data_IF_024746707344
#
_entry.id   IF_024746707344
#
_cell.length_a   1.000
_cell.length_b   1.000
_cell.length_c   1.000
_cell.angle_alpha   90.00
_cell.angle_beta   90.00
_cell.angle_gamma   90.00
#
_symmetry.space_group_name_H-M   'P 1'
#
loop_
_entity.id
_entity.type
_entity.pdbx_description
1 polymer ?
#
# COMPACT_ATOMS: atom_id res chain seq x y z
N UNK A 1 55.84 -46.05 21.25
CA UNK A 1 55.80 -46.52 19.54
C UNK A 1 54.32 -45.67 19.02
N UNK A 2 54.91 -44.69 18.43
CA UNK A 2 55.61 -44.61 17.20
C UNK A 2 54.02 -45.07 16.32
N UNK A 3 54.31 -44.24 15.01
CA UNK A 3 54.55 -43.55 14.33
C UNK A 3 53.23 -42.78 13.73
N UNK A 4 53.36 -41.29 13.14
CA UNK A 4 54.08 -40.15 12.74
C UNK A 4 54.38 -40.60 10.97
N UNK A 5 53.85 -40.11 9.96
CA UNK A 5 53.98 -39.14 8.61
C UNK A 5 53.12 -37.68 8.69
N UNK A 6 53.97 -36.55 8.55
CA UNK A 6 54.87 -36.08 7.52
C UNK A 6 54.36 -35.80 6.07
N UNK A 7 54.29 -35.13 5.48
CA UNK A 7 54.99 -33.88 5.60
C UNK A 7 54.42 -32.35 5.20
N UNK A 8 55.12 -31.43 5.07
CA UNK A 8 54.85 -30.11 3.91
C UNK A 8 53.76 -29.62 3.34
N UNK A 9 53.52 -28.01 3.36
CA UNK A 9 54.14 -27.25 3.59
C UNK A 9 53.52 -25.74 2.44
N UNK A 10 53.52 -25.08 3.20
CA UNK A 10 53.28 -23.17 2.71
C UNK A 10 52.95 -22.88 1.03
N UNK A 11 52.78 -21.76 0.91
CA UNK A 11 52.35 -20.19 1.34
C UNK A 11 51.61 -19.43 0.04
N UNK A 12 50.99 -18.94 0.65
CA UNK A 12 50.93 -17.43 -0.15
C UNK A 12 51.88 -16.47 -1.13
N UNK A 13 51.07 -16.36 -2.44
CA UNK A 13 51.53 -14.91 -3.23
C UNK A 13 51.62 -14.85 -4.65
N UNK A 14 50.88 -13.83 -4.87
CA UNK A 14 51.31 -12.79 -6.26
C UNK A 14 51.66 -13.38 -7.78
N UNK A 15 50.35 -12.49 -8.36
CA UNK A 15 51.28 -11.42 -9.64
C UNK A 15 52.30 -11.97 -10.81
N UNK A 16 51.60 -12.19 -11.83
CA UNK A 16 52.38 -10.90 -12.96
C UNK A 16 51.82 -11.91 -14.01
N UNK A 17 51.53 -10.26 -14.76
CA UNK A 17 51.41 -9.76 -16.34
C UNK A 17 52.08 -10.34 -17.28
N UNK A 18 52.03 -10.39 -18.27
CA UNK A 18 52.97 -10.39 -19.28
C UNK A 18 52.19 -10.49 -20.97
N UNK A 19 52.52 -9.67 -21.68
CA UNK A 19 51.87 -9.44 -23.27
C UNK A 19 53.18 -10.21 -24.17
N UNK A 20 52.83 -10.62 -25.30
CA UNK A 20 53.52 -11.13 -26.68
C UNK A 20 52.69 -10.88 -27.74
N UNK A 21 53.38 -10.38 -28.35
CA UNK A 21 52.22 -10.00 -30.02
C UNK A 21 53.65 -10.84 -30.99
N UNK A 22 53.56 -11.48 -32.20
CA UNK A 22 54.41 -11.71 -33.15
C UNK A 22 53.48 -12.18 -34.36
N UNK A 23 53.69 -11.61 -35.95
CA UNK A 23 53.61 -11.49 -36.98
C UNK A 23 54.45 -12.41 -37.66
N UNK A 24 53.81 -13.21 -38.83
CA UNK A 24 54.40 -13.96 -39.71
C UNK A 24 52.91 -13.86 -40.81
N UNK A 25 52.93 -13.61 -42.12
CA UNK A 25 53.93 -13.07 -43.15
C UNK A 25 53.45 -14.25 -44.49
N UNK A 26 52.68 -13.25 -45.46
CA UNK A 26 52.89 -13.46 -47.00
C UNK A 26 52.86 -14.51 -47.44
N UNK A 27 51.49 -14.60 -48.42
CA UNK A 27 52.03 -15.16 -49.74
C UNK A 27 51.10 -14.80 -50.57
N UNK A 28 50.95 -13.79 -51.92
CA UNK A 28 50.68 -13.55 -52.86
C UNK A 28 50.52 -14.55 -54.13
N UNK A 29 49.43 -14.64 -54.91
CA UNK A 29 49.45 -15.28 -56.14
C UNK A 29 48.45 -14.53 -57.17
N UNK A 30 49.12 -14.06 -58.08
CA UNK A 30 48.66 -13.20 -59.56
C UNK A 30 47.25 -13.05 -60.23
N UNK A 31 47.14 -12.08 -60.07
CA UNK A 31 45.72 -11.26 -60.93
C UNK A 31 45.10 -11.84 -62.64
N UNK A 32 44.20 -11.48 -63.58
CA UNK A 32 43.46 -10.56 -63.46
C UNK A 32 41.96 -10.66 -63.78
N UNK A 33 40.48 -9.38 -63.39
CA UNK A 33 40.55 -8.82 -64.25
C UNK A 33 38.42 -8.88 -63.73
N UNK A 34 37.97 -8.03 -63.42
CA UNK A 34 37.45 -7.00 -63.79
C UNK A 34 36.86 -5.95 -62.51
N UNK A 35 36.84 -4.88 -62.60
CA UNK A 35 36.82 -3.47 -62.14
C UNK A 35 35.68 -2.98 -62.80
N UNK A 36 34.68 -2.92 -62.51
CA UNK A 36 33.25 -1.87 -62.83
C UNK A 36 33.75 -1.12 -61.47
N UNK A 37 33.79 0.11 -61.66
CA UNK A 37 33.60 1.82 -60.88
C UNK A 37 32.09 1.76 -60.53
N UNK A 38 31.79 1.26 -59.13
CA UNK A 38 30.52 1.96 -58.53
C UNK A 38 30.69 2.61 -57.95
N UNK A 39 30.39 4.01 -58.84
CA UNK A 39 30.04 5.39 -57.36
C UNK A 39 29.49 5.09 -56.45
N UNK A 40 30.56 5.02 -55.28
CA UNK A 40 29.84 5.63 -53.84
C UNK A 40 28.70 6.83 -53.77
N UNK A 41 27.49 6.12 -53.96
CA UNK A 41 26.54 7.12 -53.51
C UNK A 41 26.31 7.08 -52.07
N UNK A 42 26.14 8.63 -51.42
CA UNK A 42 26.16 8.65 -49.76
C UNK A 42 24.58 8.13 -49.93
N UNK A 43 24.32 6.86 -49.79
CA UNK A 43 22.82 6.64 -49.30
C UNK A 43 22.81 6.84 -47.90
N UNK A 44 22.21 7.89 -47.27
CA UNK A 44 21.67 8.16 -46.29
C UNK A 44 20.67 7.42 -45.88
N UNK A 45 21.29 6.42 -45.17
CA UNK A 45 20.35 5.40 -43.87
C UNK A 45 19.34 6.37 -43.62
N UNK A 46 18.25 6.72 -43.22
CA UNK A 46 17.32 6.83 -42.54
C UNK A 46 16.79 6.12 -41.98
N UNK A 47 17.57 6.15 -40.43
CA UNK A 47 16.93 5.18 -39.42
C UNK A 47 15.51 5.43 -39.71
N UNK A 48 15.01 3.75 -39.69
CA UNK A 48 13.05 3.81 -40.23
C UNK A 48 12.99 4.73 -38.43
N UNK A 49 12.02 5.76 -39.01
CA UNK A 49 11.19 6.19 -37.76
C UNK A 49 9.89 5.42 -37.77
N UNK A 50 10.95 4.07 -36.40
CA UNK A 50 9.73 3.51 -35.12
C UNK A 50 9.03 4.42 -34.80
N UNK A 51 7.94 4.62 -34.49
CA UNK A 51 6.95 5.24 -34.25
C UNK A 51 6.16 3.80 -33.05
N UNK A 52 6.87 4.31 -31.79
CA UNK A 52 6.39 3.70 -30.64
C UNK A 52 5.16 3.52 -30.64
N UNK A 53 4.31 2.55 -31.10
CA UNK A 53 3.20 2.43 -30.65
C UNK A 53 2.54 2.69 -29.45
N UNK A 54 1.83 3.92 -28.51
CA UNK A 54 1.48 3.81 -27.64
C UNK A 54 1.23 2.77 -26.97
N UNK A 55 0.83 1.71 -25.74
CA UNK A 55 0.99 0.95 -25.13
C UNK A 55 -0.69 1.00 -24.43
N UNK A 56 -1.79 0.26 -24.63
CA UNK A 56 -3.12 0.16 -23.58
C UNK A 56 -2.67 0.86 -22.45
N UNK A 57 -1.99 0.64 -21.59
CA UNK A 57 -1.53 1.31 -20.33
C UNK A 57 -1.46 2.41 -20.12
N UNK A 58 -0.35 2.80 -21.15
CA UNK A 58 0.25 4.45 -21.26
C UNK A 58 -0.83 5.22 -21.85
N UNK A 59 -1.88 4.71 -22.56
CA UNK A 59 -3.39 5.64 -22.67
C UNK A 59 -4.61 5.73 -21.55
N UNK A 60 -4.40 4.87 -21.05
CA UNK A 60 -4.97 4.78 -20.20
C UNK A 60 -4.68 5.56 -19.29
N UNK A 61 -3.17 5.53 -18.43
CA UNK A 61 -3.02 6.89 -17.60
C UNK A 61 -2.74 7.98 -18.13
N UNK A 62 -2.58 8.21 -19.52
CA UNK A 62 -2.89 9.53 -20.59
C UNK A 62 -4.05 10.22 -19.98
N UNK A 63 -4.73 9.81 -20.05
CA UNK A 63 -6.31 10.00 -20.28
C UNK A 63 -6.65 10.10 -18.81
N UNK A 64 -6.29 9.21 -17.65
CA UNK A 64 -6.70 9.49 -16.31
C UNK A 64 -5.87 10.78 -15.62
N UNK A 65 -4.59 11.34 -16.52
CA UNK A 65 -3.96 12.77 -15.89
C UNK A 65 -4.75 13.45 -16.52
N UNK A 66 -5.60 13.53 -17.86
CA UNK A 66 -6.26 14.58 -18.46
C UNK A 66 -7.44 14.63 -17.49
N UNK A 67 -8.31 13.89 -17.17
CA UNK A 67 -9.21 14.26 -16.19
C UNK A 67 -8.75 14.79 -15.09
N UNK A 68 -8.07 13.68 -14.69
CA UNK A 68 -7.45 14.22 -12.66
C UNK A 68 -7.04 15.62 -12.87
N UNK A 69 -6.40 15.83 -13.46
CA UNK A 69 -5.87 17.41 -13.92
C UNK A 69 -7.09 18.47 -13.61
N UNK A 70 -7.88 18.07 -14.45
CA UNK A 70 -9.32 18.93 -14.70
C UNK A 70 -9.97 18.96 -13.49
N UNK A 71 -10.54 17.78 -12.86
CA UNK A 71 -11.08 17.75 -11.52
C UNK A 71 -10.56 18.11 -10.29
N UNK A 72 -8.98 18.16 -10.22
CA UNK A 72 -8.14 18.42 -9.18
C UNK A 72 -8.53 20.15 -9.11
N UNK A 73 -9.04 20.53 -10.62
CA UNK A 73 -9.10 22.28 -10.08
C UNK A 73 -10.16 22.27 -9.65
N UNK A 74 -11.49 21.35 -10.21
CA UNK A 74 -12.57 21.64 -9.75
C UNK A 74 -12.75 21.41 -8.49
N UNK A 75 -13.38 22.62 -8.06
CA UNK A 75 -13.76 21.98 -5.93
C UNK A 75 -14.55 21.34 -6.13
N UNK A 76 -14.36 20.22 -6.10
CA UNK A 76 -15.33 19.03 -6.03
C UNK A 76 -14.84 17.62 -5.45
N UNK A 77 -15.24 16.80 -4.83
CA UNK A 77 -14.91 15.47 -3.86
C UNK A 77 -15.39 14.12 -4.94
N UNK A 78 -14.76 12.88 -4.55
CA UNK A 78 -14.75 11.87 -5.25
C UNK A 78 -15.88 10.86 -4.39
N UNK A 79 -16.53 11.52 -3.62
CA UNK A 79 -17.25 10.51 -2.55
C UNK A 79 -18.59 11.25 -2.81
N UNK A 80 -19.08 11.48 -2.22
CA UNK A 80 -20.91 12.53 -2.02
C UNK A 80 -21.05 13.69 -1.65
N UNK A 81 -22.52 13.94 -1.69
CA UNK A 81 -22.98 15.44 -1.69
C UNK A 81 -22.88 16.05 -0.33
N UNK A 82 -22.67 15.00 0.63
CA UNK A 82 -22.55 15.23 2.09
C UNK A 82 -21.15 15.20 2.23
N UNK A 83 -20.05 15.19 1.60
CA UNK A 83 -18.57 14.96 1.61
C UNK A 83 -18.44 16.72 1.07
N UNK A 84 -18.97 16.68 0.47
CA UNK A 84 -19.05 17.91 -0.92
C UNK A 84 -19.29 19.23 0.25
N UNK A 85 -20.79 19.36 1.07
CA UNK A 85 -20.93 20.29 1.40
C UNK A 85 -19.75 20.34 3.14
N UNK A 86 -18.80 19.16 3.49
CA UNK A 86 -18.19 19.20 4.30
C UNK A 86 -16.86 20.45 3.86
N UNK A 87 -16.44 20.59 2.51
CA UNK A 87 -15.43 21.21 2.00
C UNK A 87 -14.26 20.74 1.62
N UNK A 88 -12.99 21.35 1.94
CA UNK A 88 -11.72 20.86 2.10
C UNK A 88 -11.00 20.48 3.04
N UNK A 89 -9.44 20.35 3.26
CA UNK A 89 -9.03 20.04 4.07
C UNK A 89 -9.23 19.44 5.41
N UNK A 90 -10.27 17.88 4.40
CA UNK A 90 -10.61 16.74 5.50
C UNK A 90 -9.73 15.54 5.99
N UNK A 91 -9.88 14.96 6.97
CA UNK A 91 -9.60 14.12 7.42
C UNK A 91 -9.59 12.86 8.02
N UNK A 92 -9.74 12.07 7.23
CA UNK A 92 -10.61 10.72 6.44
C UNK A 92 -10.15 9.42 6.99
N UNK A 93 -10.68 8.37 7.57
CA UNK A 93 -10.88 7.26 7.78
C UNK A 93 -11.23 6.53 6.55
N UNK A 94 -10.94 5.97 6.43
CA UNK A 94 -11.24 5.26 4.72
C UNK A 94 -11.23 3.40 5.28
N UNK A 95 -12.72 3.27 4.74
CA UNK A 95 -13.21 1.49 4.95
C UNK A 95 -13.70 1.41 3.74
N UNK A 96 -13.40 -0.25 3.24
CA UNK A 96 -14.03 -0.94 2.18
C UNK A 96 -15.21 -1.38 2.49
N UNK A 97 -16.48 -1.72 2.40
CA UNK A 97 -18.11 -2.14 2.07
C UNK A 97 -18.35 -3.16 1.13
N UNK A 98 -18.28 -4.40 0.57
CA UNK A 98 -18.50 -4.89 -0.67
C UNK A 98 -19.01 -6.32 -0.20
N UNK A 99 -20.66 -6.10 -1.18
CA UNK A 99 -21.29 -7.42 -1.03
C UNK A 99 -20.98 -8.46 -2.01
N UNK A 100 -20.44 -9.81 -1.78
CA UNK A 100 -20.53 -10.77 -2.67
C UNK A 100 -21.75 -11.19 -2.98
N UNK A 101 -21.98 -10.98 -4.05
CA UNK A 101 -22.88 -12.22 -4.98
C UNK A 101 -21.71 -12.79 -5.48
N UNK A 102 -22.05 -13.83 -5.60
CA UNK A 102 -21.16 -15.19 -6.15
C UNK A 102 -20.58 -15.66 -5.73
N UNK A 103 -20.60 -17.19 -5.17
CA UNK A 103 -20.07 -18.30 -5.28
C UNK A 103 -18.51 -18.69 -3.82
N UNK A 104 -18.76 -17.72 -3.00
CA UNK A 104 -18.32 -19.01 -2.24
C UNK A 104 -18.75 -18.34 -0.77
N UNK A 105 -19.74 -19.91 -0.55
CA UNK A 105 -20.67 -20.00 0.91
C UNK A 105 -20.06 -19.51 2.08
N UNK A 106 -20.73 -18.68 2.73
CA UNK A 106 -20.65 -18.17 4.45
C UNK A 106 -19.44 -18.13 5.22
N UNK A 107 -19.19 -17.17 4.54
CA UNK A 107 -18.40 -16.19 5.31
C UNK A 107 -18.74 -15.40 5.94
N UNK A 108 -18.98 -15.43 7.26
CA UNK A 108 -19.64 -14.85 8.35
C UNK A 108 -19.37 -13.39 8.10
N UNK A 109 -18.06 -13.67 7.88
CA UNK A 109 -17.40 -11.91 8.01
C UNK A 109 -18.34 -10.58 7.06
N UNK A 110 -18.52 -10.88 5.69
CA UNK A 110 -19.63 -10.17 4.94
C UNK A 110 -20.81 -10.16 5.21
N UNK A 111 -21.58 -10.77 6.63
CA UNK A 111 -22.86 -10.52 7.11
C UNK A 111 -23.08 -9.35 7.55
N UNK A 112 -24.68 -8.64 6.13
CA UNK A 112 -24.90 -7.59 7.11
C UNK A 112 -25.40 -7.34 8.35
N UNK A 113 -25.95 -8.44 8.40
CA UNK A 113 -26.53 -8.20 10.08
C UNK A 113 -25.53 -8.63 11.44
N UNK A 114 -25.01 -9.60 11.22
CA UNK A 114 -23.75 -9.99 12.04
C UNK A 114 -22.44 -9.22 12.39
N UNK A 115 -21.90 -9.16 10.92
CA UNK A 115 -20.80 -8.37 11.03
C UNK A 115 -20.90 -6.84 10.51
N UNK A 116 -21.15 -6.40 9.18
CA UNK A 116 -21.04 -5.38 8.30
C UNK A 116 -21.45 -4.43 9.61
N UNK A 117 -22.80 -4.36 9.90
CA UNK A 117 -23.71 -3.23 10.66
C UNK A 117 -23.27 -2.69 12.20
N UNK A 118 -22.91 -4.46 12.66
CA UNK A 118 -22.62 -4.20 13.92
C UNK A 118 -20.91 -3.42 14.09
N UNK A 119 -19.90 -4.12 13.45
CA UNK A 119 -18.55 -3.33 13.21
C UNK A 119 -18.77 -2.59 12.90
N UNK A 120 -19.56 -1.55 11.59
CA UNK A 120 -19.59 -0.24 11.01
C UNK A 120 -20.34 0.46 12.93
N UNK A 121 -20.83 0.31 13.23
CA UNK A 121 -21.79 0.82 14.40
C UNK A 121 -20.66 1.26 15.63
N UNK A 122 -19.81 -0.01 15.74
CA UNK A 122 -18.53 -0.06 16.74
C UNK A 122 -17.69 0.88 16.39
N UNK A 123 -16.98 0.93 14.76
CA UNK A 123 -16.06 1.64 14.61
C UNK A 123 -16.55 3.34 14.19
N UNK A 124 -17.64 3.97 14.18
CA UNK A 124 -18.01 5.22 14.33
C UNK A 124 -18.18 5.63 15.84
N UNK A 125 -18.54 4.91 16.48
CA UNK A 125 -18.49 4.83 17.98
C UNK A 125 -16.99 5.73 18.70
N UNK A 126 -16.02 4.37 18.17
CA UNK A 126 -14.44 4.60 18.19
C UNK A 126 -14.17 6.05 17.82
N UNK A 127 -14.57 5.91 16.65
CA UNK A 127 -13.80 6.87 15.99
C UNK A 127 -14.46 8.48 16.53
N UNK A 128 -15.54 8.48 16.91
CA UNK A 128 -15.73 9.92 17.28
C UNK A 128 -15.70 10.07 18.84
N UNK A 129 -15.11 8.98 19.68
CA UNK A 129 -14.41 8.66 20.73
C UNK A 129 -12.95 9.39 20.98
N UNK A 130 -12.05 8.85 19.77
CA UNK A 130 -11.00 9.22 20.02
C UNK A 130 -10.45 9.54 18.78
N UNK A 131 -11.13 9.77 17.74
CA UNK A 131 -10.62 10.82 16.36
C UNK A 131 -12.21 11.52 16.06
N UNK A 132 -12.59 12.35 16.77
CA UNK A 132 -13.32 13.82 16.58
C UNK A 132 -13.84 14.27 15.43
N UNK A 133 -12.27 14.90 15.00
CA UNK A 133 -12.32 15.59 13.93
C UNK A 133 -12.18 14.69 12.60
N UNK A 134 -12.08 13.89 12.58
CA UNK A 134 -11.73 12.65 11.45
C UNK A 134 -13.23 12.32 11.00
N UNK A 135 -13.50 12.11 9.87
CA UNK A 135 -14.82 11.57 8.79
C UNK A 135 -14.43 10.22 8.34
N UNK A 136 -15.42 9.93 8.87
CA UNK A 136 -15.44 8.26 7.87
C UNK A 136 -15.70 8.27 6.85
N UNK A 137 -15.20 7.93 5.64
CA UNK A 137 -15.68 7.54 4.10
C UNK A 137 -15.64 5.86 4.15
N UNK A 138 -16.70 5.29 3.56
CA UNK A 138 -17.30 4.52 3.34
C UNK A 138 -17.57 4.34 1.90
N UNK A 139 -16.46 3.14 1.40
CA UNK A 139 -16.52 3.16 0.00
C UNK A 139 -17.37 1.88 -0.34
N UNK A 140 -18.92 2.09 -0.62
CA UNK A 140 -19.42 1.02 -0.89
C UNK A 140 -19.98 0.23 -1.80
N UNK A 141 -20.71 -1.03 -2.03
CA UNK A 141 -21.34 -1.74 -2.76
C UNK A 141 -22.81 -1.77 -1.70
N UNK A 142 -23.55 -1.51 -1.97
CA UNK A 142 -25.30 -1.98 -0.95
C UNK A 142 -25.37 -3.37 -1.48
N UNK A 143 -25.38 -4.52 -2.59
CA UNK A 143 -25.23 -5.56 -3.10
C UNK A 143 -25.31 -6.58 -1.57
N UNK A 144 -26.50 -7.52 -1.42
CA UNK A 144 -27.09 -8.65 -0.20
C UNK A 144 -27.67 -7.90 0.94
N UNK A 145 -27.58 -6.14 0.42
CA UNK A 145 -28.71 -5.64 1.61
C UNK A 145 -29.80 -5.27 1.66
N UNK A 146 -30.55 -5.23 3.18
CA UNK A 146 -32.03 -4.41 3.18
C UNK A 146 -31.91 -3.44 2.61
N UNK A 147 -33.22 -2.62 2.30
CA UNK A 147 -33.26 -1.05 2.42
C UNK A 147 -33.23 -0.54 4.48
N UNK A 148 -33.46 -1.26 4.94
CA UNK A 148 -33.10 -0.96 6.43
C UNK A 148 -31.54 -0.58 6.54
N UNK A 149 -30.87 -1.91 6.14
CA UNK A 149 -29.81 -1.27 6.24
C UNK A 149 -29.01 -0.55 5.75
N UNK A 150 -29.42 0.00 4.52
CA UNK A 150 -29.12 0.81 3.62
C UNK A 150 -29.27 2.28 4.25
N UNK A 151 -29.81 2.69 5.16
CA UNK A 151 -31.00 3.81 5.55
C UNK A 151 -30.10 3.77 6.46
N UNK A 152 -29.72 2.64 7.70
CA UNK A 152 -28.62 2.96 8.69
C UNK A 152 -27.52 3.32 8.54
N UNK A 153 -26.70 3.29 7.44
CA UNK A 153 -25.64 3.96 6.94
C UNK A 153 -25.49 5.76 6.99
N UNK A 154 -26.89 6.59 6.36
CA UNK A 154 -26.97 7.38 6.57
C UNK A 154 -27.21 8.34 8.04
N UNK A 155 -27.48 7.68 8.71
CA UNK A 155 -27.65 8.39 10.66
C UNK A 155 -27.04 8.88 11.25
N UNK A 156 -25.61 8.73 10.33
CA UNK A 156 -24.11 9.40 11.43
C UNK A 156 -23.68 10.50 10.57
N UNK A 157 -23.64 11.48 11.10
CA UNK A 157 -23.57 12.95 10.80
C UNK A 157 -21.69 13.03 10.43
N UNK A 158 -20.93 12.24 10.78
CA UNK A 158 -19.34 12.10 10.81
C UNK A 158 -18.90 10.47 9.72
N UNK A 159 -20.28 10.34 8.68
CA UNK A 159 -20.04 9.39 8.17
C UNK A 159 -20.57 10.07 6.53
N UNK A 160 -19.30 9.73 5.46
CA UNK A 160 -19.53 9.70 4.22
C UNK A 160 -19.80 8.54 3.40
N UNK A 161 -20.80 8.30 2.80
CA UNK A 161 -21.41 7.40 1.53
C UNK A 161 -21.08 7.40 0.50
N UNK A 162 -19.88 6.40 -0.02
CA UNK A 162 -19.02 6.89 -1.55
C UNK A 162 -19.80 5.80 -2.22
N UNK A 163 -20.96 5.75 -2.72
CA UNK A 163 -21.60 4.47 -3.43
C UNK A 163 -20.59 4.00 -5.00
N UNK A 164 -19.97 2.95 -4.95
CA UNK A 164 -19.20 2.53 -5.86
C UNK A 164 -19.97 2.31 -7.30
N UNK A 165 -21.12 2.44 -6.82
CA UNK A 165 -22.29 2.30 -8.43
C UNK A 165 -21.76 3.90 -9.14
N UNK A 166 -21.72 4.65 -8.11
CA UNK A 166 -21.66 6.10 -8.61
C UNK A 166 -20.70 7.26 -8.32
N UNK A 167 -19.24 6.90 -8.02
CA UNK A 167 -18.16 7.50 -7.99
C UNK A 167 -17.84 8.71 -8.97
N UNK A 168 -18.09 10.13 -7.97
CA UNK A 168 -17.66 11.22 -8.85
C UNK A 168 -16.78 10.57 -9.76
N UNK A 169 -15.98 11.53 -11.10
CA UNK A 169 -15.30 11.00 -11.87
C UNK A 169 -15.20 9.95 -12.91
N UNK A 170 -16.02 8.59 -12.48
CA UNK A 170 -15.40 7.11 -12.50
C UNK A 170 -16.95 6.41 -12.86
N UNK A 171 -17.86 7.24 -11.93
CA UNK A 171 -19.86 6.36 -12.23
C UNK A 171 -19.22 5.25 -11.76
N UNK A 172 -20.02 4.44 -12.40
CA UNK A 172 -20.04 2.66 -11.91
C UNK A 172 -18.72 1.87 -12.44
N UNK A 173 -17.65 2.54 -13.54
CA UNK A 173 -16.83 1.90 -14.11
C UNK A 173 -15.69 1.27 -13.19
N UNK A 174 -14.90 1.46 -11.93
CA UNK A 174 -14.28 1.47 -10.84
C UNK A 174 -14.54 0.03 -10.21
N UNK A 175 -16.09 -0.46 -10.15
CA UNK A 175 -16.46 -1.32 -10.04
C UNK A 175 -16.30 -3.05 -10.54
N UNK A 176 -16.27 -2.79 -11.94
CA UNK A 176 -16.01 -3.69 -12.49
C UNK A 176 -14.11 -4.06 -12.55
N UNK A 177 -13.65 -3.62 -12.20
CA UNK A 177 -11.84 -3.73 -12.10
C UNK A 177 -11.17 -3.97 -10.78
N UNK A 178 -11.77 -2.88 -9.83
CA UNK A 178 -10.99 -2.73 -8.81
C UNK A 178 -11.24 -3.38 -7.63
N UNK A 179 -10.28 -4.42 -7.41
CA UNK A 179 -11.02 -5.15 -6.09
C UNK A 179 -11.02 -4.53 -4.39
N UNK A 180 -12.17 -5.25 -4.15
CA UNK A 180 -13.07 -4.21 -2.66
C UNK A 180 -12.48 -4.13 -1.87
N UNK A 181 -11.29 -4.09 -1.60
CA UNK A 181 -9.93 -4.32 -0.43
C UNK A 181 -9.25 -2.96 -0.90
N UNK A 182 -9.57 -2.63 -2.03
CA UNK A 182 -8.62 -1.49 -2.57
C UNK A 182 -9.43 -0.22 -2.74
N UNK A 183 -10.73 -0.32 -2.30
CA UNK A 183 -11.68 0.48 -2.69
C UNK A 183 -11.28 2.14 -1.36
N UNK A 184 -10.56 1.47 -0.53
CA UNK A 184 -10.46 2.26 0.52
C UNK A 184 -9.09 3.33 0.53
N UNK A 185 -8.67 2.72 -0.44
CA UNK A 185 -7.20 3.75 -1.41
C UNK A 185 -8.04 4.92 -2.02
N UNK A 186 -8.88 4.98 -2.69
CA UNK A 186 -9.59 6.29 -3.24
C UNK A 186 -9.14 7.54 -3.43
N UNK A 187 -9.60 7.92 -1.88
CA UNK A 187 -9.31 9.04 -1.13
C UNK A 187 -8.02 9.74 -1.71
N UNK A 188 -7.04 9.07 -2.02
CA UNK A 188 -5.65 9.66 -2.20
C UNK A 188 -5.73 10.33 -3.54
N UNK A 189 -6.92 10.03 -4.39
CA UNK A 189 -7.06 11.04 -5.58
C UNK A 189 -8.10 12.19 -5.31
N UNK A 190 -8.57 12.36 -3.87
CA UNK A 190 -9.49 12.77 -3.74
C UNK A 190 -8.84 14.62 -3.30
N UNK A 191 -9.68 15.54 -3.68
CA UNK A 191 -8.84 17.01 -3.75
C UNK A 191 -9.38 17.99 -2.28
N UNK A 192 -10.10 17.21 -1.87
CA UNK A 192 -10.45 17.29 -0.41
C UNK A 192 -10.33 16.89 0.72
N UNK A 193 -9.21 15.83 0.31
CA UNK A 193 -8.71 15.10 1.21
C UNK A 193 -7.06 15.37 1.57
N UNK A 194 -6.78 15.99 3.14
CA UNK A 194 -5.73 16.30 3.76
C UNK A 194 -5.10 14.71 4.31
N UNK A 195 -5.45 14.55 4.73
CA UNK A 195 -4.91 13.09 5.38
C UNK A 195 -5.89 12.03 5.54
N UNK A 196 -5.53 10.92 5.41
CA UNK A 196 -6.27 9.53 4.64
C UNK A 196 -5.48 8.47 5.59
N UNK A 197 -6.67 7.96 6.30
CA UNK A 197 -6.30 6.30 7.26
C UNK A 197 -6.90 5.27 5.85
N UNK A 198 -6.15 4.67 6.02
CA UNK A 198 -6.66 3.12 5.47
C UNK A 198 -6.82 2.45 6.58
N UNK A 199 -8.10 1.82 6.74
CA UNK A 199 -8.40 1.14 8.02
C UNK A 199 -9.74 -0.40 7.55
N UNK A 200 -9.72 -1.25 8.17
CA UNK A 200 -10.11 -2.50 8.01
C UNK A 200 -11.65 -2.64 9.04
N UNK A 201 -12.47 -3.12 8.12
CA UNK A 201 -14.22 -2.51 9.55
C UNK A 201 -13.94 -3.37 10.61
N UNK A 202 -13.60 -4.42 10.55
CA UNK A 202 -13.61 -5.90 11.49
C UNK A 202 -12.49 -5.09 12.51
N UNK A 203 -11.59 -3.91 12.35
CA UNK A 203 -10.24 -3.98 13.44
C UNK A 203 -11.00 -2.47 14.31
N UNK A 204 -10.61 -2.91 15.73
CA UNK A 204 -10.67 -1.78 16.52
C UNK A 204 -9.60 -0.59 16.27
N UNK A 205 -10.44 0.73 16.24
CA UNK A 205 -9.57 2.36 16.82
C UNK A 205 -9.11 2.28 18.13
N UNK A 206 -7.82 1.97 18.26
CA UNK A 206 -7.73 2.05 19.75
C UNK A 206 -6.74 3.38 20.00
N UNK A 207 -7.06 3.62 21.44
CA UNK A 207 -5.89 4.49 22.19
C UNK A 207 -4.67 4.50 21.84
N UNK A 208 -3.85 3.61 21.69
CA UNK A 208 -2.44 2.95 21.09
C UNK A 208 -2.19 3.19 19.81
N UNK A 209 -3.31 3.28 18.47
CA UNK A 209 -2.82 3.79 17.46
C UNK A 209 -3.75 5.46 17.65
N UNK A 210 -4.51 5.72 18.14
CA UNK A 210 -4.34 7.24 18.42
C UNK A 210 -3.16 8.24 18.03
N UNK A 211 -2.22 7.77 19.53
CA UNK A 211 -0.88 8.19 19.98
C UNK A 211 0.21 8.24 18.67
N UNK A 212 0.18 7.07 18.15
CA UNK A 212 0.27 7.13 16.80
C UNK A 212 0.76 7.90 15.81
N UNK A 213 -0.93 7.76 15.38
CA UNK A 213 -1.56 8.79 14.56
C UNK A 213 -1.35 10.34 14.86
N UNK A 214 -1.38 10.73 16.32
CA UNK A 214 -0.67 11.97 16.84
C UNK A 214 0.57 12.68 16.38
N UNK A 215 1.03 12.01 16.56
CA UNK A 215 2.82 11.59 16.71
C UNK A 215 2.94 12.25 15.19
N UNK A 216 2.25 11.38 14.30
CA UNK A 216 2.63 11.19 12.56
C UNK A 216 2.31 12.78 12.07
N UNK A 217 0.62 13.11 12.88
CA UNK A 217 0.44 14.50 12.53
C UNK A 217 1.55 15.43 13.08
N UNK A 218 2.06 15.69 13.88
CA UNK A 218 3.15 16.37 14.26
C UNK A 218 3.94 16.90 13.65
N UNK A 219 4.08 18.32 13.50
CA UNK A 219 4.85 19.04 12.78
C UNK A 219 6.38 18.85 12.67
N UNK A 220 6.45 17.67 13.95
CA UNK A 220 8.01 17.06 13.89
C UNK A 220 7.83 16.16 12.85
N UNK A 221 7.34 15.95 12.40
CA UNK A 221 6.76 14.30 11.67
C UNK A 221 6.57 15.01 9.88
N UNK A 222 7.00 16.45 9.71
CA UNK A 222 6.37 16.85 8.41
C UNK A 222 7.43 16.27 7.19
N UNK A 223 8.59 15.78 7.16
CA UNK A 223 8.86 14.94 6.36
C UNK A 223 8.64 13.26 6.56
N UNK A 224 7.93 13.26 6.85
CA UNK A 224 6.77 11.65 6.83
C UNK A 224 5.59 11.99 6.46
N UNK A 225 5.49 12.08 5.22
CA UNK A 225 4.55 11.79 4.07
C UNK A 225 3.43 10.64 4.39
N UNK A 226 4.11 9.95 5.22
CA UNK A 226 3.34 8.75 4.84
C UNK A 226 3.61 7.70 6.02
N UNK A 227 2.32 6.66 6.74
CA UNK A 227 2.37 6.38 8.03
C UNK A 227 2.24 4.85 8.30
N UNK A 228 2.77 4.01 8.67
CA UNK A 228 2.94 3.10 8.92
C UNK A 228 2.70 2.12 10.27
N UNK A 229 1.72 1.15 10.72
CA UNK A 229 1.67 0.21 11.68
C UNK A 229 1.35 -1.00 11.37
N UNK A 230 2.83 -1.57 12.58
CA UNK A 230 2.64 -3.16 12.58
C UNK A 230 2.91 -3.62 13.67
N UNK A 231 2.03 -4.32 14.18
CA UNK A 231 1.45 -4.35 15.70
C UNK A 231 1.38 -5.75 16.47
N UNK A 232 1.80 -6.76 15.15
CA UNK A 232 1.41 -8.06 15.46
C UNK A 232 2.55 -8.87 14.68
N UNK A 233 2.74 -10.22 15.43
CA UNK A 233 3.60 -11.02 14.68
C UNK A 233 3.64 -11.59 13.24
N UNK A 234 1.77 -11.56 13.09
CA UNK A 234 1.39 -11.61 11.29
C UNK A 234 1.52 -10.88 10.75
N UNK A 235 2.07 -9.13 11.20
CA UNK A 235 2.24 -8.06 10.72
C UNK A 235 3.45 -8.03 9.55
N UNK A 236 3.99 -8.97 9.12
CA UNK A 236 4.88 -9.12 8.17
C UNK A 236 5.02 -8.43 7.16
N UNK A 237 3.92 -8.09 6.66
CA UNK A 237 3.98 -7.72 4.85
C UNK A 237 4.58 -5.99 5.63
N UNK A 238 5.12 -5.28 4.59
CA UNK A 238 6.21 -3.92 4.69
C UNK A 238 4.36 -2.64 4.65
N UNK A 239 4.01 -2.81 4.35
CA UNK A 239 2.69 -2.07 4.49
C UNK A 239 0.65 -3.38 4.87
N UNK A 240 0.74 -2.86 5.72
CA UNK A 240 -0.77 -3.88 5.80
C UNK A 240 -1.65 -2.99 5.21
N UNK A 241 -2.64 -3.69 4.33
CA UNK A 241 -3.74 -2.91 3.85
C UNK A 241 -4.73 -2.24 4.29
N UNK A 242 -4.76 -2.12 5.64
CA UNK A 242 -5.69 -1.72 6.99
C UNK A 242 -4.85 -0.58 7.94
N UNK A 243 -3.96 -0.59 8.16
CA UNK A 243 -2.86 0.28 9.11
C UNK A 243 -1.68 1.05 8.62
N UNK A 244 -2.14 1.77 7.60
CA UNK A 244 -1.15 2.57 7.13
C UNK A 244 -1.98 3.93 6.80
N UNK A 245 -1.58 5.31 6.40
CA UNK A 245 -2.12 6.36 6.22
C UNK A 245 -1.18 7.75 5.38
N UNK A 246 -1.68 8.24 4.89
CA UNK A 246 -0.77 9.14 3.79
C UNK A 246 -1.61 10.92 4.15
N UNK A 247 -0.55 12.06 3.72
CA UNK A 247 -0.76 13.37 4.20
C UNK A 247 -0.34 13.36 2.69
N UNK A 248 -1.40 13.80 1.89
CA UNK A 248 -2.06 14.63 0.85
C UNK A 248 -1.79 15.92 1.06
N UNK A 249 -1.46 16.70 2.35
CA UNK A 249 -1.41 17.89 2.18
C UNK A 249 0.00 18.52 2.35
N UNK A 250 0.53 17.31 2.64
CA UNK A 250 2.42 17.24 2.47
C UNK A 250 2.67 16.97 0.65
N UNK A 251 2.47 15.75 -0.04
CA UNK A 251 2.92 15.27 -0.48
C UNK A 251 1.77 15.12 -1.55
N UNK A 252 0.91 15.37 -2.15
CA UNK A 252 -0.37 15.34 -2.76
C UNK A 252 -0.04 14.70 -4.53
N UNK A 253 0.99 15.34 -5.36
CA UNK A 253 0.92 14.86 -6.83
C UNK A 253 2.28 14.01 -6.43
N UNK A 254 2.82 13.44 -5.77
CA UNK A 254 3.52 12.56 -5.48
C UNK A 254 2.84 10.86 -4.88
N UNK A 255 1.67 11.07 -4.29
CA UNK A 255 0.92 10.11 -4.20
C UNK A 255 0.22 9.62 -4.64
N UNK A 256 -0.46 10.92 -5.15
CA UNK A 256 -1.31 10.78 -6.71
C UNK A 256 -0.63 9.82 -8.07
N UNK A 257 0.52 10.33 -8.38
CA UNK A 257 1.09 9.43 -9.05
C UNK A 257 1.49 7.60 -8.39
N UNK A 258 2.22 8.18 -7.36
CA UNK A 258 2.35 6.50 -6.68
C UNK A 258 1.10 5.79 -7.16
N UNK A 259 -0.08 5.65 -6.53
CA UNK A 259 -1.36 4.77 -6.80
C UNK A 259 -1.95 4.96 -7.67
N UNK A 260 -1.29 5.50 -9.15
CA UNK A 260 -2.28 5.50 -9.86
C UNK A 260 -2.57 4.48 -11.34
N UNK A 261 -1.39 3.37 -10.47
CA UNK A 261 -1.68 2.20 -11.43
C UNK A 261 -2.83 1.14 -10.82
N UNK A 262 -3.30 1.51 -9.66
CA UNK A 262 -4.75 0.93 -9.31
C UNK A 262 -5.83 0.98 -9.93
N UNK A 263 -5.66 2.16 -11.08
CA UNK A 263 -6.66 2.73 -12.02
C UNK A 263 -6.55 2.39 -13.56
N UNK A 264 -5.68 1.25 -13.58
CA UNK A 264 -5.37 0.47 -14.85
C UNK A 264 -5.88 -0.91 -14.49
N UNK A 265 -7.08 -1.16 -15.49
CA UNK A 265 -7.51 -2.64 -15.28
C UNK A 265 -6.47 -3.91 -15.28
N UNK A 266 -5.72 -3.84 -16.47
CA UNK A 266 -4.65 -4.86 -16.66
C UNK A 266 -3.64 -4.98 -15.33
N UNK A 267 -3.80 -3.69 -14.85
CA UNK A 267 -2.57 -4.01 -13.56
C UNK A 267 -3.53 -4.38 -12.59
N UNK A 268 -4.77 -3.47 -12.18
CA UNK A 268 -5.56 -3.93 -10.42
C UNK A 268 -5.81 -5.17 -10.30
N UNK A 269 -6.56 -5.99 -11.86
CA UNK A 269 -7.05 -6.78 -11.41
C UNK A 269 -6.35 -8.53 -10.97
N UNK A 270 -4.84 -8.03 -11.21
CA UNK A 270 -4.39 -9.00 -10.77
C UNK A 270 -4.20 -9.29 -8.93
N UNK A 271 -4.35 -8.26 -8.28
CA UNK A 271 -4.38 -7.87 -6.83
C UNK A 271 -5.93 -8.50 -6.07
N UNK A 272 -6.24 -9.45 -6.25
CA UNK A 272 -7.60 -10.13 -5.74
C UNK A 272 -7.27 -11.01 -4.19
N UNK A 273 -8.02 -11.13 -3.77
CA UNK A 273 -7.58 -11.55 -2.39
C UNK A 273 -6.76 -10.58 -0.86
N UNK A 274 -5.88 -11.42 -0.75
CA UNK A 274 -4.66 -10.30 0.16
C UNK A 274 -4.15 -9.54 -0.93
N UNK A 275 -4.53 -9.10 -2.14
CA UNK A 275 -3.66 -8.31 -3.61
C UNK A 275 -3.59 -6.81 -2.56
N UNK A 276 -4.47 -6.24 -2.02
CA UNK A 276 -4.73 -5.11 -1.47
C UNK A 276 -2.69 -4.73 -1.01
N UNK A 277 -2.31 -5.94 -0.03
CA UNK A 277 -1.08 -5.64 0.51
C UNK A 277 0.07 -6.17 -0.28
N UNK A 278 -0.32 -6.76 -1.18
CA UNK A 278 0.88 -6.91 -2.27
C UNK A 278 0.32 -5.90 -3.55
N UNK A 279 -0.12 -5.18 -3.48
CA UNK A 279 -0.17 -3.97 -4.16
C UNK A 279 0.54 -2.62 -3.75
N UNK A 280 0.77 -2.38 -2.41
CA UNK A 280 1.29 -1.56 -1.70
C UNK A 280 2.56 -2.05 -1.89
N UNK A 281 2.99 -3.26 -1.80
CA UNK A 281 4.26 -3.94 -1.91
C UNK A 281 5.01 -3.34 -3.32
N UNK A 282 4.51 -4.07 -3.96
CA UNK A 282 4.89 -3.50 -5.57
C UNK A 282 4.67 -2.45 -6.20
N UNK A 283 4.11 -1.10 -5.75
CA UNK A 283 4.00 -0.32 -6.35
C UNK A 283 4.16 1.15 -5.15
N UNK A 284 3.83 0.71 -3.90
CA UNK A 284 3.56 1.84 -2.62
C UNK A 284 5.08 2.05 -2.14
N UNK A 285 5.14 0.58 -1.71
CA UNK A 285 6.50 0.43 -0.76
C UNK A 285 7.73 1.30 -1.50
N UNK A 286 8.74 1.51 -2.44
CA UNK A 286 10.13 1.56 -2.53
C UNK A 286 9.87 3.06 -2.75
N UNK A 287 8.28 3.77 -2.92
CA UNK A 287 8.16 5.38 -3.09
C UNK A 287 8.30 5.95 -1.64
N UNK A 288 7.58 5.29 -0.76
CA UNK A 288 7.29 5.66 0.72
C UNK A 288 8.25 5.55 1.48
N UNK A 289 9.05 4.53 1.74
CA UNK A 289 9.70 3.91 2.77
C UNK A 289 10.68 5.07 3.16
N UNK A 290 11.31 6.01 2.54
CA UNK A 290 12.52 7.04 3.27
C UNK A 290 11.02 8.23 3.87
N UNK A 291 10.42 7.80 3.31
CA UNK A 291 9.42 9.26 3.70
C UNK A 291 8.03 9.01 5.16
N UNK A 292 8.22 7.54 5.21
CA UNK A 292 7.45 6.82 6.33
C UNK A 292 7.90 6.94 7.78
N UNK A 293 6.43 7.48 8.90
CA UNK A 293 7.11 7.11 10.24
C UNK A 293 6.69 5.68 10.58
N UNK A 294 7.07 4.97 10.36
CA UNK A 294 7.26 3.58 10.90
C UNK A 294 6.76 3.17 12.37
N UNK A 295 5.79 2.29 12.63
CA UNK A 295 6.10 2.14 14.08
C UNK A 295 5.44 0.20 13.77
N UNK A 296 6.49 -0.34 14.78
CA UNK A 296 6.68 -1.94 14.46
C UNK A 296 7.01 -2.79 15.91
N UNK A 297 6.13 -3.23 16.23
CA UNK A 297 6.20 -4.54 17.31
C UNK A 297 6.90 -5.69 17.25
N UNK A 298 7.19 -5.99 16.32
CA UNK A 298 8.15 -7.42 16.30
C UNK A 298 9.25 -7.40 14.71
N UNK A 299 8.90 -6.66 13.83
CA UNK A 299 9.73 -7.15 12.69
C UNK A 299 10.95 -5.53 12.62
N UNK A 300 10.91 -4.70 13.42
CA UNK A 300 11.53 -3.28 13.52
C UNK A 300 12.89 -3.30 13.05
N UNK A 301 14.02 -4.32 13.07
CA UNK A 301 15.02 -4.82 12.80
C UNK A 301 15.12 -5.08 11.03
N UNK A 302 14.06 -5.67 10.76
CA UNK A 302 13.97 -6.61 9.26
C UNK A 302 13.43 -5.36 8.62
N UNK A 303 12.07 -4.60 8.92
CA UNK A 303 11.35 -3.57 8.22
C UNK A 303 11.12 -2.30 8.36
N UNK A 304 12.77 -1.74 9.56
CA UNK A 304 12.80 -0.93 10.06
C UNK A 304 11.36 -0.62 10.92
N UNK A 305 11.36 0.76 11.84
CA UNK A 305 10.31 1.53 12.39
C UNK A 305 10.96 1.41 13.83
N UNK A 306 10.13 2.08 14.72
CA UNK A 306 10.09 2.41 16.26
C UNK A 306 9.38 1.66 17.05
N UNK A 307 9.61 1.57 18.41
CA UNK A 307 8.71 1.10 18.95
C UNK A 307 7.32 1.77 19.60
N UNK A 308 6.04 1.33 19.12
CA UNK A 308 5.18 2.30 19.56
C UNK A 308 5.15 2.81 21.09
N UNK A 309 4.29 4.08 21.19
CA UNK A 309 4.41 4.65 22.58
C UNK A 309 3.62 4.47 24.00
N UNK A 310 3.11 2.84 23.53
CA UNK A 310 1.88 2.68 24.90
C UNK A 310 2.83 0.98 24.65
N UNK A 311 2.32 0.69 25.78
CA UNK A 311 1.94 -0.78 26.03
C UNK A 311 0.30 -0.94 25.21
N UNK A 312 -0.01 -2.34 24.78
CA UNK A 312 -0.86 -3.41 24.21
C UNK A 312 -1.90 -3.43 26.05
N UNK A 313 -3.16 -2.45 26.08
CA UNK A 313 -3.69 -2.98 27.19
C UNK A 313 -3.89 -4.44 27.93
N UNK A 314 -4.13 -5.19 26.94
CA UNK A 314 -4.25 -6.50 27.13
C UNK A 314 -3.72 -7.47 25.96
N UNK A 315 -3.41 -8.61 26.24
CA UNK A 315 -2.62 -9.62 24.99
C UNK A 315 -3.73 -10.08 24.05
N UNK A 316 -3.44 -9.65 22.74
CA UNK A 316 -4.30 -9.58 21.83
C UNK A 316 -5.17 -8.43 20.94
N UNK A 317 -4.76 -7.44 21.98
CA UNK A 317 -4.96 -6.11 21.68
C UNK A 317 -4.39 -5.38 20.99
N UNK A 318 -3.82 -5.67 19.76
CA UNK A 318 -2.96 -5.18 18.82
C UNK A 318 -3.61 -4.22 17.72
N UNK A 319 -2.85 -3.60 16.82
CA UNK A 319 -3.94 -2.55 15.95
C UNK A 319 -3.83 -3.49 14.85
N UNK A 320 -5.24 -3.21 14.32
CA UNK A 320 -5.53 -4.57 13.32
C UNK A 320 -6.30 -5.74 13.99
N UNK A 321 -6.28 -6.24 14.90
CA UNK A 321 -7.20 -7.06 15.57
C UNK A 321 -8.61 -7.54 14.85
N UNK A 322 -8.96 -8.57 14.79
CA UNK A 322 -10.02 -8.58 14.26
C UNK A 322 -10.97 -9.09 15.52
N UNK A 323 -12.46 -8.36 15.11
CA UNK A 323 -13.46 -8.16 16.21
C UNK A 323 -14.29 -9.65 16.34
N UNK A 324 -13.96 -10.18 17.88
CA UNK A 324 -14.02 -9.31 19.43
C UNK A 324 -12.61 -9.67 19.44
N UNK A 325 -12.07 -8.42 19.56
CA UNK A 325 -10.49 -8.28 20.34
C UNK A 325 -11.08 -7.24 21.33
N UNK A 326 -9.65 -6.96 22.47
CA UNK A 326 -9.40 -5.89 23.00
C UNK A 326 -10.78 -6.25 24.29
N UNK A 327 -11.22 -7.13 24.20
CA UNK A 327 -12.40 -7.71 26.10
C UNK A 327 -11.59 -8.87 26.31
N UNK A 328 -11.89 -8.84 27.74
CA UNK A 328 -11.23 -9.51 28.79
C UNK A 328 -11.62 -10.90 28.97
N UNK A 329 -13.02 -10.97 27.54
CA UNK A 329 -13.12 -11.83 27.85
C UNK A 329 -12.08 -13.44 26.85
N UNK A 330 -11.83 -14.60 27.62
CA UNK A 330 -10.69 -15.20 27.52
C UNK A 330 -11.18 -16.35 26.17
N UNK A 331 -12.33 -15.96 25.54
CA UNK A 331 -12.77 -16.63 24.46
C UNK A 331 -12.11 -15.67 23.18
N UNK A 332 -10.87 -15.38 22.89
CA UNK A 332 -10.74 -15.43 22.13
C UNK A 332 -10.42 -16.77 21.01
N UNK A 333 -10.70 -16.96 19.57
CA UNK A 333 -10.59 -18.32 18.85
C UNK A 333 -9.46 -18.33 18.19
N UNK A 334 -8.75 -17.98 18.77
CA UNK A 334 -7.46 -18.09 17.68
C UNK A 334 -6.15 -18.38 18.89
N UNK A 335 -5.25 -19.14 18.44
CA UNK A 335 -4.03 -19.99 19.29
C UNK A 335 -3.11 -18.63 18.69
N UNK A 336 -3.44 -17.46 19.04
CA UNK A 336 -2.70 -15.93 19.63
C UNK A 336 -1.29 -16.79 20.37
N UNK A 337 -0.57 -16.93 19.77
CA UNK A 337 0.92 -17.40 20.31
C UNK A 337 1.71 -16.30 20.62
N UNK A 338 1.24 -16.37 22.06
CA UNK A 338 1.63 -14.97 23.26
C UNK A 338 2.91 -15.24 22.75
N UNK A 339 3.68 -14.65 21.88
CA UNK A 339 5.30 -14.31 21.89
C UNK A 339 5.43 -13.13 22.23
N UNK A 340 6.42 -12.87 22.70
CA UNK A 340 6.66 -11.61 23.35
C UNK A 340 7.56 -10.69 22.18
N UNK A 341 7.36 -9.34 21.80
CA UNK A 341 8.04 -8.79 21.41
C UNK A 341 9.72 -9.14 21.58
N UNK A 342 10.28 -8.87 20.54
CA UNK A 342 11.46 -8.79 20.26
C UNK A 342 12.42 -7.65 21.34
N UNK A 343 13.09 -7.71 22.13
CA UNK A 343 13.28 -6.63 23.16
C UNK A 343 14.25 -5.47 22.20
N UNK A 344 14.96 -5.70 21.07
CA UNK A 344 15.29 -4.61 19.95
C UNK A 344 14.14 -3.58 19.42
N UNK A 345 12.94 -4.37 19.35
CA UNK A 345 11.51 -3.68 19.02
C UNK A 345 10.90 -2.88 20.43
N UNK A 346 11.12 -3.26 21.43
CA UNK A 346 11.07 -2.44 22.63
C UNK A 346 10.71 -0.81 23.00
N UNK A 347 10.32 -0.02 23.75
CA UNK A 347 10.93 0.91 24.05
C UNK A 347 12.16 1.36 24.70
N UNK A 348 13.19 1.73 24.53
CA UNK A 348 14.38 1.70 25.59
C UNK A 348 14.42 1.74 26.99
N UNK A 349 13.45 2.58 27.27
CA UNK A 349 12.87 2.91 28.59
C UNK A 349 11.93 1.72 29.18
N UNK A 350 11.36 1.03 28.38
CA UNK A 350 9.88 0.11 28.78
C UNK A 350 10.54 -1.55 28.35
N UNK A 351 11.62 -1.81 28.67
CA UNK A 351 12.37 -3.19 28.47
C UNK A 351 11.16 -4.40 28.90
N UNK A 352 10.76 -3.93 29.96
CA UNK A 352 9.51 -4.49 30.22
C UNK A 352 7.91 -4.83 29.65
N UNK A 353 7.98 -3.81 28.84
CA UNK A 353 6.94 -4.10 27.77
C UNK A 353 6.97 -5.82 27.35
N UNK A 354 6.73 -6.78 27.46
CA UNK A 354 6.47 -8.16 26.58
C UNK A 354 6.46 -8.39 25.91
N UNK A 355 5.01 -8.15 26.30
CA UNK A 355 3.94 -7.67 24.91
C UNK A 355 3.55 -6.11 25.15
N UNK A 356 4.97 -5.47 24.14
CA UNK A 356 4.33 -4.61 23.36
C UNK A 356 2.59 -5.14 22.02
#
# INVERSE_FOLDING_TARGET
MANIHRNRGCSLSQCCLHILVFLIGFLVVSLPSSFVIIQRGKQHFKKPDIKYEETQEQRIEKEFNKIYEDFSQWNLTLCSHASYHRGRHQKVISISVYGKESKFIDNQMYSWTTTILPFFELLVSEMNQLLPQWILRVYIDFTGSTKSQRKHFYKFSNVDICDMNNIPMFGSSLRKFLPGRIWRFLPIFDPYVDYLLSHDLDSPITQRETETIKMWLSKKQEKNFFYIARDHIEHSSFILGGLWGASLIRARHTLVNIFKPMLIPSIVQNYHGNGDQKFLNDYVKDHVRSHSLIFDSYFCDMLGGQPFLSQRPIDGCYLGCIRPCCNNTKNVHFRERRIPCPIECRPKDHLDWIYC
#
